data_IF_395452537242
#
_entry.id   IF_395452537242
#
_cell.length_a   1.000
_cell.length_b   1.000
_cell.length_c   1.000
_cell.angle_alpha   90.00
_cell.angle_beta   90.00
_cell.angle_gamma   90.00
#
_symmetry.space_group_name_H-M   'P 1'
#
loop_
_entity.id
_entity.type
_entity.pdbx_description
1 polymer ?
#
# COMPACT_ATOMS: atom_id res chain seq x y z
N UNK A 1 3.03 47.45 -37.77
CA UNK A 1 2.22 46.27 -36.69
C UNK A 1 2.99 46.13 -35.43
N UNK A 2 3.21 46.39 -34.34
CA UNK A 2 4.43 46.26 -33.44
C UNK A 2 3.88 44.62 -33.21
N UNK A 3 5.43 43.96 -32.95
CA UNK A 3 5.32 42.40 -31.97
C UNK A 3 4.72 42.37 -31.17
N UNK A 4 3.90 41.48 -30.63
CA UNK A 4 2.96 41.09 -29.47
C UNK A 4 3.13 40.10 -28.62
N UNK A 5 4.86 39.52 -28.96
CA UNK A 5 5.45 38.75 -28.19
C UNK A 5 5.72 39.26 -26.96
N UNK A 6 4.70 38.53 -25.94
CA UNK A 6 5.31 38.63 -24.32
C UNK A 6 5.98 37.53 -23.59
N UNK A 7 7.35 37.97 -23.94
CA UNK A 7 8.38 37.01 -23.08
C UNK A 7 8.42 37.20 -22.03
N UNK A 8 8.14 35.74 -21.11
CA UNK A 8 7.94 35.28 -19.52
C UNK A 8 9.41 35.33 -19.40
N UNK A 9 9.92 35.79 -18.26
CA UNK A 9 11.25 35.89 -17.84
C UNK A 9 11.50 34.91 -16.77
N UNK A 10 10.49 34.26 -16.70
CA UNK A 10 9.92 32.90 -15.68
C UNK A 10 8.51 31.92 -16.08
N UNK A 11 8.72 30.80 -15.49
CA UNK A 11 7.08 30.16 -16.10
C UNK A 11 7.60 29.15 -17.78
N UNK A 12 5.98 29.60 -18.36
CA UNK A 12 5.42 28.89 -19.26
C UNK A 12 6.36 29.16 -20.45
N UNK A 13 7.09 27.56 -21.15
CA UNK A 13 8.27 27.68 -22.22
C UNK A 13 9.60 28.04 -21.80
N UNK A 14 9.85 27.85 -20.44
CA UNK A 14 11.30 27.91 -19.80
C UNK A 14 11.42 26.70 -19.22
N UNK A 15 13.21 26.43 -19.76
CA UNK A 15 13.88 24.99 -18.86
C UNK A 15 13.89 25.81 -17.12
N UNK A 16 12.84 24.69 -16.18
CA UNK A 16 12.98 25.68 -15.04
C UNK A 16 13.49 24.42 -14.14
N UNK A 17 13.93 24.28 -12.94
CA UNK A 17 14.57 22.89 -12.08
C UNK A 17 13.07 22.70 -11.78
N UNK A 18 12.97 21.24 -11.89
CA UNK A 18 11.84 20.63 -11.44
C UNK A 18 11.34 19.98 -9.81
N UNK A 19 10.93 20.72 -8.75
CA UNK A 19 10.13 20.53 -7.65
C UNK A 19 10.91 19.39 -7.23
N UNK A 20 11.87 19.33 -6.00
CA UNK A 20 12.41 18.22 -5.46
C UNK A 20 13.70 17.53 -6.14
N UNK A 21 14.01 18.24 -7.00
CA UNK A 21 15.02 17.13 -8.27
C UNK A 21 16.08 17.44 -7.21
N UNK A 22 16.74 18.15 -6.74
CA UNK A 22 18.00 18.12 -5.27
C UNK A 22 17.90 16.73 -4.31
N UNK A 23 16.53 17.29 -3.74
CA UNK A 23 16.03 16.52 -2.64
C UNK A 23 16.42 14.58 -2.96
N UNK A 24 15.91 14.67 -4.65
CA UNK A 24 15.72 13.09 -4.90
C UNK A 24 16.88 12.60 -5.13
N UNK A 25 17.73 13.45 -5.94
CA UNK A 25 19.22 13.03 -6.51
C UNK A 25 19.95 13.23 -4.91
N UNK A 26 19.80 13.56 -3.65
CA UNK A 26 20.60 13.93 -2.85
C UNK A 26 19.55 12.09 -1.71
N UNK A 27 18.47 11.90 -2.44
CA UNK A 27 17.77 10.65 -1.45
C UNK A 27 17.71 11.30 0.35
N UNK A 28 17.43 12.70 0.03
CA UNK A 28 17.10 13.43 1.50
C UNK A 28 15.56 13.89 1.13
N UNK A 29 14.69 13.62 -0.07
CA UNK A 29 13.16 14.20 0.14
C UNK A 29 12.73 12.66 1.19
N UNK A 30 12.16 12.66 1.51
CA UNK A 30 11.01 11.70 2.75
C UNK A 30 9.75 11.05 1.56
N UNK A 31 9.87 10.25 1.45
CA UNK A 31 8.22 9.33 1.39
C UNK A 31 7.49 9.00 2.61
N UNK A 32 6.71 8.19 1.95
CA UNK A 32 5.99 7.71 3.05
C UNK A 32 6.86 6.57 4.79
N UNK A 33 7.37 6.17 3.71
CA UNK A 33 8.45 4.67 4.62
C UNK A 33 9.49 5.49 4.83
N UNK A 34 10.01 7.04 4.74
CA UNK A 34 10.88 7.70 5.32
C UNK A 34 10.59 8.13 7.00
N UNK A 35 8.81 8.13 6.84
CA UNK A 35 8.53 9.15 8.20
C UNK A 35 8.23 8.44 9.58
N UNK A 36 8.86 9.01 10.65
CA UNK A 36 9.54 8.18 11.72
C UNK A 36 7.73 8.24 13.03
N UNK A 37 7.46 7.08 12.22
CA UNK A 37 5.76 7.13 13.16
C UNK A 37 6.22 6.65 14.68
N UNK A 38 7.40 6.77 15.12
CA UNK A 38 8.11 6.28 16.65
C UNK A 38 8.01 4.53 17.01
N UNK A 39 7.75 4.39 18.36
CA UNK A 39 8.05 2.75 18.74
C UNK A 39 6.89 2.14 18.56
N UNK A 40 5.85 2.80 18.92
CA UNK A 40 4.35 1.99 18.44
C UNK A 40 3.89 1.88 16.84
N UNK A 41 4.73 2.34 15.91
CA UNK A 41 4.50 1.60 14.87
C UNK A 41 4.57 0.42 14.85
N UNK A 42 3.62 -0.43 13.77
CA UNK A 42 3.30 -1.36 13.41
C UNK A 42 3.25 -1.61 11.78
N UNK A 43 3.96 -2.94 11.27
CA UNK A 43 3.81 -3.53 10.05
C UNK A 43 3.12 -4.29 10.19
N UNK A 44 2.36 -4.25 8.36
CA UNK A 44 1.40 -5.08 8.04
C UNK A 44 1.71 -5.64 7.00
N UNK A 45 1.86 -7.68 6.44
CA UNK A 45 2.10 -7.72 5.88
C UNK A 45 0.97 -8.95 4.73
N UNK A 46 0.73 -8.61 3.56
CA UNK A 46 -1.16 -9.21 3.37
C UNK A 46 -0.03 -10.56 2.71
N UNK A 47 -0.90 -12.04 3.39
CA UNK A 47 -1.15 -13.38 2.93
C UNK A 47 -1.83 -13.36 1.77
N UNK A 48 -1.04 -13.38 0.97
CA UNK A 48 -1.56 -13.80 -0.97
C UNK A 48 -1.83 -15.06 -1.19
N UNK A 49 -2.39 -14.99 -2.14
CA UNK A 49 -3.38 -16.29 -3.04
C UNK A 49 -1.83 -16.74 -3.63
N UNK A 50 -1.73 -17.95 -3.78
CA UNK A 50 -0.71 -18.93 -4.42
C UNK A 50 -1.38 -19.51 -5.61
N UNK A 51 -2.94 -19.47 -6.01
CA UNK A 51 -3.41 -19.44 -6.85
C UNK A 51 -4.61 -18.68 -7.82
N UNK A 52 -4.69 -18.58 -8.86
CA UNK A 52 -5.57 -17.83 -9.80
C UNK A 52 -6.98 -17.67 -9.48
N UNK A 53 -7.49 -19.06 -8.80
CA UNK A 53 -8.78 -19.10 -8.43
C UNK A 53 -9.22 -19.91 -7.37
N UNK A 54 -10.13 -19.82 -6.66
CA UNK A 54 -10.51 -21.01 -6.21
C UNK A 54 -10.86 -20.51 -4.61
N UNK A 55 -12.17 -22.01 -3.74
CA UNK A 55 -12.67 -21.60 -2.76
C UNK A 55 -11.84 -21.79 -1.37
N UNK A 56 -11.38 -20.53 -0.57
CA UNK A 56 -11.41 -20.60 0.74
C UNK A 56 -12.35 -21.43 1.47
N UNK A 57 -11.95 -22.86 2.07
CA UNK A 57 -12.23 -23.37 3.07
C UNK A 57 -12.14 -23.14 4.23
N UNK A 58 -11.11 -22.92 4.32
CA UNK A 58 -10.74 -22.73 6.05
C UNK A 58 -8.96 -21.20 5.97
N UNK A 59 -8.96 -20.70 6.67
CA UNK A 59 -7.81 -19.68 7.27
C UNK A 59 -7.52 -20.01 8.75
N UNK A 60 -6.07 -20.62 9.32
CA UNK A 60 -5.91 -20.96 9.96
C UNK A 60 -4.97 -20.14 10.21
N UNK A 61 -5.04 -18.86 11.65
CA UNK A 61 -4.19 -18.45 11.99
C UNK A 61 -3.25 -18.27 12.86
N UNK A 62 -3.55 -19.92 13.68
CA UNK A 62 -2.97 -20.45 15.36
C UNK A 62 -1.12 -20.15 15.20
N UNK A 63 -0.75 -20.82 14.06
CA UNK A 63 0.93 -20.42 14.01
C UNK A 63 1.71 -19.21 13.92
N UNK A 64 0.90 -18.46 13.01
CA UNK A 64 0.79 -16.62 12.86
C UNK A 64 0.78 -16.18 14.23
N UNK A 65 -0.51 -16.33 15.33
CA UNK A 65 -0.47 -15.60 16.04
C UNK A 65 0.65 -15.93 17.34
N UNK A 66 0.49 -16.89 17.32
CA UNK A 66 2.05 -17.61 18.30
C UNK A 66 3.48 -17.13 18.43
N UNK A 67 3.56 -16.31 17.01
CA UNK A 67 5.01 -16.05 16.83
C UNK A 67 4.82 -14.81 17.81
N UNK A 68 5.74 -14.40 18.64
CA UNK A 68 6.52 -13.41 19.57
C UNK A 68 6.94 -12.12 18.55
N UNK A 69 5.92 -10.49 19.04
CA UNK A 69 5.48 -10.03 18.30
C UNK A 69 4.42 -9.40 17.17
N UNK A 70 4.00 -10.65 16.39
CA UNK A 70 2.74 -11.17 15.89
C UNK A 70 1.76 -9.65 16.98
N UNK A 71 0.52 -9.07 16.66
CA UNK A 71 -0.33 -7.84 17.12
C UNK A 71 -1.34 -8.48 16.68
N UNK A 72 -1.60 -8.99 15.25
CA UNK A 72 -3.12 -9.53 15.17
C UNK A 72 -2.94 -10.45 13.62
N UNK A 73 -4.16 -11.25 13.39
CA UNK A 73 -3.77 -11.61 11.90
C UNK A 73 -5.09 -11.68 11.34
N UNK A 74 -5.50 -10.26 10.94
CA UNK A 74 -7.08 -9.98 10.19
C UNK A 74 -7.36 -10.75 8.69
N UNK A 75 -8.34 -11.37 8.68
CA UNK A 75 -9.06 -12.23 7.63
C UNK A 75 -9.89 -11.17 6.84
N UNK A 76 -10.56 -11.93 5.71
CA UNK A 76 -11.59 -11.14 5.31
C UNK A 76 -13.03 -10.91 6.02
N UNK A 77 -12.95 -11.88 6.89
CA UNK A 77 -14.07 -11.79 7.81
C UNK A 77 -14.31 -11.09 8.41
N UNK A 78 -13.03 -10.54 9.57
CA UNK A 78 -12.60 -9.23 9.96
C UNK A 78 -13.24 -8.07 9.78
N UNK A 79 -13.15 -7.87 8.05
CA UNK A 79 -13.94 -6.61 7.65
C UNK A 79 -14.62 -6.73 6.51
N UNK A 80 -15.75 -7.42 6.29
CA UNK A 80 -16.61 -7.88 5.55
C UNK A 80 -17.63 -6.32 4.62
N UNK A 81 -16.66 -5.76 4.44
CA UNK A 81 -16.88 -4.52 3.41
C UNK A 81 -16.63 -4.31 2.09
N UNK A 82 -17.36 -3.94 1.30
CA UNK A 82 -16.80 -3.98 -0.05
C UNK A 82 -16.59 -2.61 -1.01
N UNK A 83 -15.16 -2.37 -1.27
CA UNK A 83 -14.68 -1.18 -2.09
C UNK A 83 -14.59 -1.36 -3.74
N UNK A 84 -14.38 0.02 -4.35
CA UNK A 84 -14.58 0.05 -5.94
C UNK A 84 -14.48 1.54 -5.84
N UNK A 85 -13.84 2.08 -6.60
CA UNK A 85 -14.35 3.86 -7.23
C UNK A 85 -15.94 4.11 -7.61
N UNK A 86 -15.99 3.14 -8.54
CA UNK A 86 -17.36 3.24 -9.19
C UNK A 86 -18.67 2.31 -9.29
N UNK A 87 -17.81 1.03 -8.66
CA UNK A 87 -18.73 -0.09 -8.02
C UNK A 87 -18.51 -0.78 -6.88
N UNK A 88 -18.77 -1.33 -5.73
CA UNK A 88 -18.60 -1.66 -4.57
C UNK A 88 -18.39 -3.22 -4.75
N UNK A 89 -18.25 -3.63 -5.99
CA UNK A 89 -17.75 -5.12 -6.15
C UNK A 89 -16.82 -6.01 -5.49
N UNK A 90 -15.63 -5.36 -4.78
CA UNK A 90 -14.23 -6.08 -4.18
C UNK A 90 -14.56 -5.61 -2.51
N UNK A 91 -13.54 -7.03 -2.23
CA UNK A 91 -13.26 -7.34 -0.47
C UNK A 91 -11.99 -6.83 -0.70
N UNK A 92 -11.03 -5.90 0.47
CA UNK A 92 -9.89 -5.75 -0.09
C UNK A 92 -9.24 -7.15 0.46
N UNK A 93 -9.73 -8.19 1.55
CA UNK A 93 -9.13 -9.46 1.66
C UNK A 93 -9.95 -10.79 1.43
N UNK A 94 -9.84 -11.31 0.44
CA UNK A 94 -10.80 -12.37 0.19
C UNK A 94 -11.41 -13.08 1.20
N UNK A 95 -12.92 -13.54 1.05
CA UNK A 95 -13.73 -14.06 2.03
C UNK A 95 -14.26 -15.25 2.00
N UNK A 96 -14.86 -15.87 0.57
CA UNK A 96 -15.34 -17.03 -0.22
C UNK A 96 -14.11 -17.50 -0.59
N UNK A 97 -13.57 -16.98 -1.87
CA UNK A 97 -13.18 -17.58 -2.57
C UNK A 97 -12.05 -16.19 -3.70
N UNK A 98 -10.71 -16.92 -4.01
CA UNK A 98 -10.07 -16.24 -4.54
C UNK A 98 -10.78 -15.92 -6.38
N UNK A 99 -10.09 -15.09 -6.36
CA UNK A 99 -10.32 -14.25 -7.90
C UNK A 99 -9.09 -14.22 -9.07
N UNK A 100 -8.30 -14.09 -8.60
CA UNK A 100 -7.26 -13.83 -9.20
C UNK A 100 -5.53 -14.10 -8.13
N UNK A 101 -4.58 -14.30 -8.88
CA UNK A 101 -3.27 -14.54 -7.82
C UNK A 101 -2.52 -13.80 -7.63
N UNK A 102 -2.46 -13.79 -6.20
CA UNK A 102 -1.98 -12.75 -5.06
C UNK A 102 -3.01 -12.04 -4.88
N UNK A 103 -4.13 -12.01 -4.58
CA UNK A 103 -5.69 -11.77 -3.84
C UNK A 103 -4.80 -11.78 -2.47
N UNK A 104 -5.30 -10.79 -1.96
CA UNK A 104 -5.07 -10.97 -0.08
C UNK A 104 -6.13 -11.59 0.45
N UNK A 105 -5.66 -12.73 1.08
CA UNK A 105 -6.11 -13.51 1.92
C UNK A 105 -6.29 -13.43 3.26
N UNK A 106 -5.40 -13.24 4.44
CA UNK A 106 -5.37 -12.48 5.24
C UNK A 106 -3.97 -11.35 5.44
N UNK A 107 -4.45 -10.58 6.30
CA UNK A 107 -2.99 -9.25 6.47
C UNK A 107 -2.45 -9.96 8.23
N UNK A 108 -1.36 -10.31 8.35
CA UNK A 108 -0.42 -10.56 9.68
C UNK A 108 0.55 -8.72 10.09
N UNK A 109 -0.22 -8.13 11.03
CA UNK A 109 0.15 -7.40 11.82
C UNK A 109 1.10 -7.58 12.53
N UNK A 110 2.73 -6.96 12.93
CA UNK A 110 3.89 -7.47 13.85
C UNK A 110 4.12 -5.79 14.38
N UNK A 111 4.93 -5.96 15.06
CA UNK A 111 5.60 -5.08 15.53
C UNK A 111 7.29 -4.34 15.23
N UNK A 112 7.73 -5.39 14.02
CA UNK A 112 8.18 -5.52 13.10
C UNK A 112 8.14 -6.07 11.67
N UNK A 113 9.05 -5.38 10.81
CA UNK A 113 8.83 -5.62 9.53
C UNK A 113 9.28 -7.52 9.22
N UNK A 114 10.57 -7.90 9.57
CA UNK A 114 10.41 -8.72 9.85
C UNK A 114 9.77 -9.92 10.23
N UNK A 115 8.91 -9.68 11.20
CA UNK A 115 8.09 -10.68 12.20
C UNK A 115 6.83 -10.63 11.45
N UNK A 116 6.33 -9.37 10.49
CA UNK A 116 5.12 -9.72 9.63
C UNK A 116 5.08 -10.07 8.41
#
# INVERSE_FOLDING_TARGET
>A
MSDKRVYTDTGIGKKVERKFDREKVAGTLQYTDDLPFGKDLLYARPVRSPIASGIIRSIDPHKACAIPGVVAVITGKDFPYRFGLYLKDRNPIAIDRVRYMGEPVALVVATTEAIA
#
